data_IF_375130260315
#
_entry.id   IF_375130260315
#
_cell.length_a   1.000
_cell.length_b   1.000
_cell.length_c   1.000
_cell.angle_alpha   90.00
_cell.angle_beta   90.00
_cell.angle_gamma   90.00
#
_symmetry.space_group_name_H-M   'P 1'
#
loop_
_entity.id
_entity.type
_entity.pdbx_description
1 polymer ?
#
# COMPACT_ATOMS: atom_id res chain seq x y z
N UNK A 1 12.47 -10.84 -12.70
CA UNK A 1 11.14 -10.45 -12.37
C UNK A 1 11.51 -8.91 -11.52
N UNK A 2 10.22 -7.50 -12.17
CA UNK A 2 10.03 -6.96 -11.86
C UNK A 2 9.67 -6.13 -10.63
N UNK A 3 9.28 -4.84 -10.35
CA UNK A 3 8.19 -4.39 -9.10
C UNK A 3 7.33 -5.27 -9.41
N UNK A 4 6.66 -4.46 -9.98
CA UNK A 4 5.18 -4.92 -10.76
C UNK A 4 4.65 -6.47 -10.34
N UNK A 5 5.58 -7.17 -11.32
CA UNK A 5 5.64 -8.77 -11.21
C UNK A 5 5.61 -9.33 -9.83
N UNK A 6 6.05 -8.70 -8.79
CA UNK A 6 6.43 -9.24 -7.70
C UNK A 6 5.88 -9.12 -6.92
N UNK A 7 4.85 -7.53 -6.88
CA UNK A 7 3.55 -7.28 -5.88
C UNK A 7 2.46 -7.84 -6.37
N UNK A 8 2.33 -8.31 -7.99
CA UNK A 8 1.60 -8.81 -7.91
C UNK A 8 1.40 -10.59 -7.82
N UNK A 9 2.67 -11.16 -7.94
CA UNK A 9 2.58 -12.52 -6.69
C UNK A 9 2.60 -12.45 -5.22
N UNK A 10 2.37 -11.56 -4.16
CA UNK A 10 2.38 -11.00 -3.40
C UNK A 10 0.55 -11.00 -3.30
N UNK A 11 0.29 -10.28 -3.97
CA UNK A 11 -1.13 -10.17 -3.97
C UNK A 11 -1.72 -11.52 -4.18
N UNK A 12 -1.36 -12.15 -5.06
CA UNK A 12 -1.57 -13.41 -5.57
C UNK A 12 -1.57 -14.70 -4.38
N UNK A 13 -0.77 -15.09 -3.78
CA UNK A 13 -0.56 -15.77 -3.01
C UNK A 13 0.53 -15.21 -1.90
N UNK A 14 -0.48 -14.42 -0.68
CA UNK A 14 -0.10 -13.45 0.76
C UNK A 14 0.41 -15.15 1.35
N UNK A 15 -0.03 -16.14 1.93
CA UNK A 15 0.50 -17.15 2.43
C UNK A 15 1.82 -17.78 2.56
N UNK A 16 2.43 -17.31 1.09
CA UNK A 16 3.97 -17.90 0.73
C UNK A 16 4.70 -17.06 1.54
N UNK A 17 4.04 -15.31 1.37
CA UNK A 17 5.04 -14.09 2.41
C UNK A 17 4.69 -14.45 3.51
N UNK A 18 3.81 -15.20 4.98
CA UNK A 18 3.49 -15.09 5.74
C UNK A 18 2.11 -14.07 5.83
N UNK A 19 1.46 -13.55 5.16
CA UNK A 19 0.70 -12.37 5.37
C UNK A 19 -0.72 -13.33 5.29
N UNK A 20 -1.49 -12.58 6.35
CA UNK A 20 -2.87 -13.32 6.63
C UNK A 20 -4.39 -12.55 6.01
N UNK A 21 -3.63 -11.41 5.25
CA UNK A 21 -4.42 -10.22 4.19
C UNK A 21 -5.50 -9.28 5.81
N UNK A 22 -4.61 -9.03 6.46
CA UNK A 22 -4.35 -7.83 7.81
C UNK A 22 -3.93 -6.96 7.14
N UNK A 23 -3.37 -5.50 6.80
CA UNK A 23 -3.20 -4.45 7.06
C UNK A 23 -1.76 -4.00 7.14
N UNK A 24 -1.38 -4.64 8.42
CA UNK A 24 -0.71 -3.75 9.26
C UNK A 24 0.68 -4.76 8.85
N UNK A 25 0.62 -6.20 9.01
CA UNK A 25 1.50 -7.02 8.47
C UNK A 25 1.42 -7.02 7.13
N UNK A 26 0.84 -6.50 6.18
CA UNK A 26 0.90 -6.33 4.85
C UNK A 26 2.11 -5.08 4.63
N UNK A 27 1.63 -3.76 5.41
CA UNK A 27 2.42 -2.52 5.39
C UNK A 27 3.73 -3.14 5.71
N UNK A 28 3.93 -3.79 6.91
CA UNK A 28 5.33 -4.23 7.88
C UNK A 28 6.28 -5.39 6.44
N UNK A 29 5.73 -5.86 5.79
CA UNK A 29 6.24 -6.68 5.06
C UNK A 29 6.96 -6.13 3.64
N UNK A 30 5.97 -4.69 3.18
CA UNK A 30 6.26 -3.99 1.93
C UNK A 30 7.92 -3.00 2.34
N UNK A 31 7.67 -2.36 4.00
CA UNK A 31 8.42 -1.29 4.29
C UNK A 31 9.73 -2.23 4.77
N UNK A 32 9.75 -3.56 4.78
CA UNK A 32 10.98 -4.36 5.08
C UNK A 32 11.80 -4.80 3.44
N UNK A 33 10.42 -4.87 2.52
CA UNK A 33 11.23 -5.74 1.25
C UNK A 33 11.64 -4.24 0.63
N UNK A 34 11.09 -2.75 0.67
CA UNK A 34 11.67 -1.84 0.37
C UNK A 34 13.28 -1.23 1.11
N UNK A 35 13.01 -1.37 2.32
CA UNK A 35 14.42 -1.04 3.17
C UNK A 35 15.66 -2.27 2.87
N UNK A 36 15.18 -3.53 2.52
CA UNK A 36 16.03 -4.51 1.76
C UNK A 36 16.52 -3.95 0.42
N UNK A 37 15.96 -3.19 -0.57
CA UNK A 37 15.83 -2.61 -1.29
C UNK A 37 16.31 -1.33 -1.56
N UNK A 38 17.14 -0.99 -0.28
CA UNK A 38 17.28 0.34 -0.22
C UNK A 38 16.37 1.76 -0.95
N UNK A 39 15.32 1.11 -0.48
CA UNK A 39 14.21 1.87 -0.82
C UNK A 39 13.98 2.44 -2.01
N UNK A 40 13.98 1.66 -3.33
CA UNK A 40 14.15 1.87 -4.72
C UNK A 40 12.21 1.19 -4.98
N UNK A 41 11.87 0.19 -4.30
CA UNK A 41 10.25 -0.25 -4.58
C UNK A 41 8.81 0.66 -4.68
N UNK A 42 9.35 1.72 -3.15
CA UNK A 42 8.01 2.53 -2.89
C UNK A 42 8.99 3.86 -3.01
N UNK A 43 10.30 4.02 -3.66
CA UNK A 43 10.60 5.58 -3.85
C UNK A 43 9.42 6.32 -4.58
N UNK A 44 8.99 7.56 -3.91
CA UNK A 44 7.88 8.62 -4.72
C UNK A 44 6.69 7.78 -4.63
N UNK A 45 6.14 7.06 -3.73
CA UNK A 45 4.89 6.02 -3.63
C UNK A 45 4.18 6.98 -2.92
N UNK A 46 4.59 8.23 -1.52
CA UNK A 46 4.11 8.80 -0.75
C UNK A 46 3.76 10.07 -1.72
N UNK A 47 4.60 10.64 -2.57
CA UNK A 47 4.68 12.34 -2.96
C UNK A 47 3.47 11.82 -4.38
N UNK A 48 2.93 10.67 -4.90
CA UNK A 48 2.39 10.09 -5.57
C UNK A 48 0.72 10.01 -5.01
N UNK A 49 0.79 9.66 -4.42
CA UNK A 49 -0.20 9.51 -3.51
C UNK A 49 -1.07 10.94 -2.69
N UNK A 50 0.06 11.67 -2.35
CA UNK A 50 -0.28 13.05 -2.31
C UNK A 50 -0.87 13.62 -3.29
N UNK A 51 -0.03 14.08 -4.51
CA UNK A 51 -0.37 14.81 -5.60
C UNK A 51 -1.73 13.83 -6.04
N UNK A 52 -1.92 12.50 -6.11
CA UNK A 52 -2.86 11.79 -6.36
C UNK A 52 -4.55 12.35 -5.45
N UNK A 53 -4.21 12.73 -4.17
CA UNK A 53 -5.56 13.26 -3.74
C UNK A 53 -6.10 14.42 -4.18
N UNK A 54 -4.89 15.27 -4.48
CA UNK A 54 -5.22 16.45 -5.05
C UNK A 54 -5.31 17.75 -3.81
N UNK A 55 -4.58 17.34 -2.39
CA UNK A 55 -5.30 18.16 -1.14
C UNK A 55 -3.63 18.30 -0.37
N UNK A 56 -3.47 19.33 -0.05
CA UNK A 56 -2.25 19.24 1.26
C UNK A 56 -2.50 18.18 2.18
N UNK A 57 -1.45 17.30 2.64
CA UNK A 57 -1.59 16.45 3.80
C UNK A 57 -0.50 16.17 4.39
N UNK A 58 -0.69 16.14 5.77
CA UNK A 58 0.84 15.61 6.79
C UNK A 58 0.24 14.15 6.85
N UNK A 59 0.25 13.25 6.25
CA UNK A 59 -0.43 12.16 5.64
C UNK A 59 0.42 11.43 5.62
N UNK A 60 1.34 10.13 6.12
CA UNK A 60 1.98 9.01 5.22
C UNK A 60 1.07 8.27 4.64
N UNK A 61 1.92 7.63 3.69
CA UNK A 61 1.33 6.84 2.63
C UNK A 61 0.74 5.67 3.37
N UNK A 62 0.67 4.89 4.37
CA UNK A 62 0.10 3.98 5.31
C UNK A 62 -1.44 4.75 5.40
N UNK A 63 -1.26 5.67 6.10
CA UNK A 63 -2.69 6.62 6.75
C UNK A 63 -3.66 6.92 5.34
N UNK A 64 -2.80 7.21 4.05
CA UNK A 64 -3.34 7.86 2.87
C UNK A 64 -4.29 6.84 2.14
N UNK A 65 -3.57 5.39 2.35
CA UNK A 65 -4.27 4.50 1.99
C UNK A 65 -5.82 4.15 2.71
N UNK A 66 -5.15 4.03 4.09
CA UNK A 66 -6.61 3.95 4.73
C UNK A 66 -7.92 5.00 4.61
N UNK A 67 -7.75 6.61 4.36
CA UNK A 67 -8.23 7.45 4.38
C UNK A 67 -8.84 7.21 2.31
N UNK A 68 -8.13 6.61 1.70
CA UNK A 68 -8.63 6.14 0.20
C UNK A 68 -9.40 5.28 0.06
N UNK A 69 -9.26 4.41 0.88
CA UNK A 69 -9.89 3.08 1.48
C UNK A 69 -11.50 3.23 1.82
N UNK A 70 -11.34 4.08 2.65
CA UNK A 70 -12.44 4.78 3.69
C UNK A 70 -12.99 6.21 3.59
N UNK A 71 -12.84 6.68 2.74
CA UNK A 71 -13.33 8.39 2.50
C UNK A 71 -14.12 8.17 3.78
N UNK A 72 -14.34 9.73 4.68
CA UNK A 72 -15.33 10.32 5.46
C UNK A 72 -15.27 9.00 6.42
N UNK A 73 -14.75 8.45 6.94
CA UNK A 73 -14.99 7.44 7.80
C UNK A 73 -14.34 8.00 9.26
N UNK A 74 -13.19 8.73 9.05
CA UNK A 74 -12.34 9.31 10.02
C UNK A 74 -10.98 8.06 10.21
N UNK A 75 -11.14 6.95 9.22
CA UNK A 75 -10.01 5.77 9.72
C UNK A 75 -8.70 5.89 8.98
N UNK A 76 -8.12 6.34 9.98
CA UNK A 76 -6.47 6.72 9.42
C UNK A 76 -5.82 5.71 10.61
N UNK A 77 -6.16 4.76 11.53
CA UNK A 77 -4.79 3.85 12.08
C UNK A 77 -5.40 2.62 11.36
N UNK A 78 -4.55 1.43 11.47
CA UNK A 78 -5.00 -0.01 11.36
C UNK A 78 -5.61 -0.64 12.64
N UNK A 79 -5.50 -0.11 14.14
CA UNK A 79 -6.30 -0.94 15.15
C UNK A 79 -7.93 -0.50 15.23
N UNK A 80 -8.24 0.66 14.29
CA UNK A 80 -9.55 0.90 14.24
C UNK A 80 -10.41 -0.18 12.54
N UNK A 81 -9.77 -1.14 12.72
CA UNK A 81 -10.15 -1.66 11.74
C UNK A 81 -10.97 -3.10 12.07
N UNK A 82 -12.17 -3.62 11.76
CA UNK A 82 -12.74 -4.64 11.47
C UNK A 82 -12.19 -5.55 10.43
N UNK A 83 -12.52 -7.13 10.38
CA UNK A 83 -11.66 -8.17 9.89
C UNK A 83 -12.03 -8.27 8.11
N UNK A 84 -13.13 -7.32 7.86
CA UNK A 84 -13.67 -7.11 6.36
C UNK A 84 -12.86 -5.76 6.01
N UNK A 85 -13.10 -5.04 6.55
CA UNK A 85 -12.45 -3.13 6.63
C UNK A 85 -10.75 -3.90 6.55
N UNK A 86 -10.02 -4.47 6.99
CA UNK A 86 -8.57 -4.95 7.17
C UNK A 86 -8.67 -5.59 5.67
N UNK A 87 -9.07 -6.57 5.15
CA UNK A 87 -8.96 -6.81 3.46
C UNK A 87 -9.45 -6.16 2.81
N UNK A 88 -10.57 -5.09 2.58
CA UNK A 88 -10.56 -3.72 1.77
C UNK A 88 -9.58 -2.97 2.02
N UNK A 89 -8.71 -2.90 2.86
CA UNK A 89 -7.64 -1.58 2.77
C UNK A 89 -6.25 -2.28 2.24
N UNK A 90 -6.18 -4.08 2.29
CA UNK A 90 -5.09 -4.88 1.82
C UNK A 90 -5.56 -4.83 0.08
N UNK A 91 -6.41 -4.47 -0.02
CA UNK A 91 -6.87 -5.18 -1.64
C UNK A 91 -6.45 -3.56 -2.28
N UNK A 92 -7.03 -2.21 -1.39
CA UNK A 92 -6.71 -0.84 -1.94
C UNK A 92 -5.35 -0.68 -1.95
N UNK A 93 -4.38 -0.87 -1.00
CA UNK A 93 -3.10 -0.97 -0.86
C UNK A 93 -2.16 -1.67 -2.19
N UNK A 94 -2.83 -2.52 -2.37
CA UNK A 94 -1.71 -3.54 -3.53
C UNK A 94 -2.37 -2.71 -5.20
N UNK A 95 -3.33 -2.51 -4.76
CA UNK A 95 -4.72 -1.31 -6.56
C UNK A 95 -3.80 -0.30 -6.50
N UNK A 96 -3.45 0.54 -5.64
CA UNK A 96 -2.49 1.65 -5.54
C UNK A 96 -1.16 1.39 -6.00
N UNK A 97 -0.66 0.59 -4.91
CA UNK A 97 1.09 0.32 -5.61
C UNK A 97 0.98 -0.54 -6.80
N UNK A 98 0.25 -0.93 -7.41
CA UNK A 98 0.15 -1.41 -8.67
C UNK A 98 0.06 -0.61 -9.80
N UNK A 99 -0.94 0.49 -9.55
CA UNK A 99 -1.23 1.50 -10.47
C UNK A 99 -0.05 2.84 -10.42
N UNK A 100 0.71 2.66 -9.15
CA UNK A 100 2.04 3.34 -8.81
C UNK A 100 3.17 2.94 -9.70
N UNK A 101 3.22 1.77 -9.88
CA UNK A 101 4.49 1.14 -10.56
C UNK A 101 4.28 1.07 -12.10
N UNK A 102 2.64 1.16 -12.81
CA UNK A 102 2.56 1.18 -14.29
C UNK A 102 3.12 2.54 -14.24
N UNK A 103 2.90 3.70 -13.33
CA UNK A 103 3.16 5.10 -13.79
C UNK A 103 4.01 4.93 -14.07
N UNK A 104 5.06 4.76 -12.91
CA UNK A 104 6.47 5.26 -12.63
C UNK A 104 7.52 4.23 -13.88
N UNK A 105 7.07 3.21 -13.76
CA UNK A 105 8.41 2.38 -15.17
C UNK A 105 7.29 2.81 -16.73
N UNK A 106 6.45 3.20 -16.67
CA UNK A 106 5.90 3.98 -17.91
C UNK A 106 6.71 5.53 -18.35
N UNK A 107 7.70 6.14 -17.52
CA UNK A 107 8.65 7.26 -17.51
C UNK A 107 10.13 7.18 -17.77
#
# INVERSE_FOLDING_TARGET
MNDKEFIEQVRARPGIYGLNGTYYPTVTFLVGFDLGRSGGLLRGFNEWLVARKGEETSLNWIALILEEAFPDAGIRHWTALDREQERHAVHRLFSLLLEFLTVRDAQ
#
